data_IF_500223205352
#
_entry.id   IF_500223205352
#
_cell.length_a   1.000
_cell.length_b   1.000
_cell.length_c   1.000
_cell.angle_alpha   90.00
_cell.angle_beta   90.00
_cell.angle_gamma   90.00
#
_symmetry.space_group_name_H-M   'P 1'
#
loop_
_entity.id
_entity.type
_entity.pdbx_description
1 polymer ?
#
# COMPACT_ATOMS: atom_id res chain seq x y z
N UNK A 1 -13.82 12.72 -10.40
CA UNK A 1 -12.99 13.16 -11.41
C UNK A 1 -11.90 12.11 -12.43
N UNK A 2 -10.87 13.10 -13.22
CA UNK A 2 -10.47 12.20 -14.05
C UNK A 2 -9.01 12.36 -13.14
N UNK A 3 -8.43 13.11 -12.62
CA UNK A 3 -7.67 13.34 -11.05
C UNK A 3 -7.73 12.43 -9.88
N UNK A 4 -8.90 12.16 -9.48
CA UNK A 4 -9.00 11.17 -8.65
C UNK A 4 -9.13 9.86 -8.97
N UNK A 5 -9.04 9.97 -10.42
CA UNK A 5 -9.31 8.26 -11.08
C UNK A 5 -7.51 8.05 -11.18
N UNK A 6 -7.15 9.13 -11.45
CA UNK A 6 -5.69 8.49 -11.29
C UNK A 6 -4.59 8.34 -10.55
N UNK A 7 -4.84 8.98 -9.78
CA UNK A 7 -4.41 9.14 -8.35
C UNK A 7 -5.20 7.43 -7.48
N UNK A 8 -6.27 7.33 -8.03
CA UNK A 8 -7.08 5.89 -7.22
C UNK A 8 -6.27 4.94 -7.98
N UNK A 9 -6.18 4.99 -8.86
CA UNK A 9 -5.56 3.70 -9.83
C UNK A 9 -3.95 3.41 -9.40
N UNK A 10 -3.30 4.65 -8.84
CA UNK A 10 -2.13 4.42 -8.60
C UNK A 10 -2.16 3.76 -7.45
N UNK A 11 -2.80 4.06 -6.19
CA UNK A 11 -2.79 3.41 -5.36
C UNK A 11 -3.25 1.85 -5.06
N UNK A 12 -4.02 2.07 -6.47
CA UNK A 12 -4.76 0.55 -6.68
C UNK A 12 -3.40 -0.84 -7.21
N UNK A 13 -2.83 0.02 -7.99
CA UNK A 13 -1.31 -0.44 -8.87
C UNK A 13 -0.56 -0.98 -7.34
N UNK A 14 0.18 -0.01 -6.52
CA UNK A 14 1.02 -0.39 -5.18
C UNK A 14 0.19 -1.32 -4.17
N UNK A 15 -1.42 -1.32 -4.10
CA UNK A 15 -1.96 -2.18 -3.28
C UNK A 15 -1.57 -3.65 -3.48
N UNK A 16 -1.99 -3.91 -5.05
CA UNK A 16 -1.63 -5.06 -5.59
C UNK A 16 -0.72 -5.51 -5.47
N UNK A 17 0.50 -4.95 -5.79
CA UNK A 17 2.26 -5.04 -5.67
C UNK A 17 2.51 -5.26 -4.10
N UNK A 18 2.10 -4.13 -3.52
CA UNK A 18 1.98 -5.05 -2.04
C UNK A 18 1.58 -6.08 -1.27
N UNK A 19 0.24 -6.71 -2.09
CA UNK A 19 -0.54 -7.90 -1.13
C UNK A 19 0.52 -8.62 -1.64
N UNK A 20 0.85 -9.12 -3.04
CA UNK A 20 1.72 -10.07 -3.65
C UNK A 20 3.19 -10.19 -2.97
N UNK A 21 3.58 -9.53 -2.00
CA UNK A 21 4.73 -9.22 -1.00
C UNK A 21 4.64 -9.55 0.14
N UNK A 22 3.20 -9.87 1.22
CA UNK A 22 2.79 -10.36 1.70
C UNK A 22 2.75 -11.86 1.99
N UNK A 23 4.08 -12.41 1.72
CA UNK A 23 4.20 -13.86 1.93
C UNK A 23 4.98 -14.25 2.42
N UNK A 24 5.36 -15.96 3.26
CA UNK A 24 5.93 -15.99 3.99
C UNK A 24 7.48 -16.26 3.89
N UNK A 25 8.52 -16.31 4.19
CA UNK A 25 9.86 -15.88 4.55
C UNK A 25 10.13 -14.44 3.75
N UNK A 26 9.00 -13.17 4.07
CA UNK A 26 9.72 -11.84 3.52
C UNK A 26 9.90 -11.51 5.03
N UNK A 27 9.83 -10.39 4.72
CA UNK A 27 10.04 -9.21 6.58
C UNK A 27 9.27 -7.68 6.20
N UNK A 28 8.83 -7.21 7.58
CA UNK A 28 7.78 -6.09 7.20
C UNK A 28 9.15 -4.56 6.89
N UNK A 29 10.55 -4.77 7.08
CA UNK A 29 11.41 -4.23 6.62
C UNK A 29 11.33 -3.95 5.04
N UNK A 30 11.74 -5.67 4.22
CA UNK A 30 12.03 -5.67 2.60
C UNK A 30 10.52 -5.37 2.19
N UNK A 31 9.03 -5.65 2.59
CA UNK A 31 7.88 -5.26 2.63
C UNK A 31 7.85 -3.50 2.17
N UNK A 32 8.04 -2.84 3.37
CA UNK A 32 7.97 -1.12 3.05
C UNK A 32 9.11 -0.72 2.25
N UNK A 33 10.43 -1.46 2.18
CA UNK A 33 11.13 -0.72 1.33
C UNK A 33 10.28 -0.72 -0.57
N UNK A 34 10.38 -2.27 -0.15
CA UNK A 34 9.89 -2.87 -1.76
C UNK A 34 8.54 -1.42 -2.06
N UNK A 35 7.55 -1.72 -1.55
CA UNK A 35 6.40 -1.22 -1.78
C UNK A 35 6.76 0.61 -2.11
N UNK A 36 7.78 1.05 -0.84
CA UNK A 36 8.38 2.69 -1.02
C UNK A 36 8.45 2.81 -2.74
N UNK A 37 9.50 1.57 -3.12
CA UNK A 37 10.01 2.00 -4.70
C UNK A 37 9.10 1.72 -5.58
N UNK A 38 8.06 1.28 -5.40
CA UNK A 38 6.64 0.93 -6.00
C UNK A 38 5.97 2.35 -6.10
N UNK A 39 5.76 2.82 -4.59
CA UNK A 39 4.97 4.35 -4.90
C UNK A 39 5.97 5.10 -5.46
N UNK A 40 6.91 5.41 -4.82
CA UNK A 40 8.10 6.53 -6.16
C UNK A 40 7.46 6.67 -7.37
N UNK A 41 7.70 4.70 -8.49
CA UNK A 41 7.19 5.05 -9.39
C UNK A 41 5.52 5.30 -9.71
N UNK A 42 5.08 4.98 -9.27
CA UNK A 42 3.48 5.54 -9.62
C UNK A 42 3.47 7.19 -8.94
N UNK A 43 4.13 7.93 -8.31
CA UNK A 43 4.22 9.36 -7.93
C UNK A 43 4.80 9.98 -9.15
N UNK A 44 6.13 9.66 -9.94
CA UNK A 44 6.58 9.59 -10.87
C UNK A 44 5.65 10.07 -12.10
N UNK A 45 5.12 8.52 -12.04
CA UNK A 45 3.63 9.12 -13.19
C UNK A 45 2.86 9.68 -12.80
N UNK A 46 2.47 10.21 -11.46
CA UNK A 46 1.56 11.21 -11.51
C UNK A 46 1.93 12.89 -11.46
N UNK A 47 3.16 12.97 -12.25
CA UNK A 47 4.49 14.38 -11.94
C UNK A 47 4.32 14.66 -10.69
N UNK A 48 4.40 14.15 -9.55
CA UNK A 48 4.23 14.53 -7.99
C UNK A 48 6.02 14.26 -7.83
N UNK A 49 6.46 13.50 -8.33
CA UNK A 49 7.68 13.25 -7.99
C UNK A 49 8.48 13.48 -9.57
N UNK A 50 10.09 13.60 -9.63
CA UNK A 50 10.76 13.82 -10.74
C UNK A 50 11.65 12.61 -10.15
N UNK A 51 11.84 11.56 -11.70
CA UNK A 51 13.24 10.55 -11.80
C UNK A 51 14.12 11.12 -11.56
N UNK A 52 14.76 11.58 -11.87
CA UNK A 52 16.18 12.56 -10.97
C UNK A 52 16.27 12.70 -9.62
N UNK A 53 15.44 13.19 -8.91
CA UNK A 53 15.27 13.30 -7.87
C UNK A 53 15.11 11.76 -7.12
N UNK A 54 14.26 11.48 -7.56
CA UNK A 54 14.52 9.91 -6.65
C UNK A 54 15.17 9.22 -7.06
N UNK A 55 16.01 9.58 -7.74
CA UNK A 55 17.80 8.86 -8.13
C UNK A 55 18.77 9.13 -7.05
N UNK A 56 18.65 10.77 -6.66
CA UNK A 56 19.70 11.08 -6.03
C UNK A 56 19.08 11.43 -4.68
N UNK A 57 18.19 10.99 -4.14
CA UNK A 57 17.38 11.29 -3.16
C UNK A 57 18.19 10.21 -1.83
N UNK A 58 18.52 11.18 -0.54
CA UNK A 58 18.79 10.22 0.46
C UNK A 58 18.04 9.24 1.03
N UNK A 59 18.27 7.71 0.78
CA UNK A 59 18.32 6.41 1.42
C UNK A 59 17.04 6.40 2.82
N UNK A 60 17.83 7.22 3.55
CA UNK A 60 16.60 7.28 5.25
C UNK A 60 15.77 8.23 4.82
N UNK A 61 15.75 9.27 3.68
CA UNK A 61 14.79 9.83 4.06
C UNK A 61 14.02 10.34 2.57
N UNK A 62 13.66 8.76 2.13
CA UNK A 62 13.31 8.38 0.82
C UNK A 62 11.63 9.64 0.68
N UNK A 63 11.77 10.17 -1.06
CA UNK A 63 10.65 11.27 -1.38
C UNK A 63 9.27 11.18 -1.19
N UNK A 64 9.31 9.43 -1.46
CA UNK A 64 7.74 9.37 -1.78
C UNK A 64 6.95 9.59 0.11
N UNK A 65 7.73 9.76 0.90
CA UNK A 65 7.39 10.12 2.48
C UNK A 65 6.62 11.44 2.35
N UNK A 66 7.16 12.50 1.44
CA UNK A 66 6.20 13.56 1.38
C UNK A 66 4.41 13.56 1.11
N UNK A 67 4.02 12.61 0.25
CA UNK A 67 2.83 11.81 -0.27
C UNK A 67 2.45 10.42 0.43
N UNK A 68 3.02 10.09 0.73
CA UNK A 68 2.83 8.46 1.74
C UNK A 68 3.45 8.24 3.00
N UNK A 69 3.47 8.95 3.97
CA UNK A 69 4.24 9.32 5.51
C UNK A 69 4.12 8.18 6.51
N UNK A 70 3.49 7.23 6.13
CA UNK A 70 3.36 6.20 6.93
C UNK A 70 3.74 4.86 6.39
N UNK A 71 3.37 3.99 7.72
CA UNK A 71 3.41 2.33 7.30
C UNK A 71 3.02 1.95 6.51
N UNK A 72 3.03 0.81 5.54
CA UNK A 72 2.40 0.35 4.40
C UNK A 72 1.24 -1.27 5.30
N UNK A 73 1.96 -1.36 6.41
CA UNK A 73 1.15 -2.37 7.19
C UNK A 73 1.44 -2.32 8.56
N UNK A 74 0.80 -2.77 9.51
CA UNK A 74 1.45 -3.62 10.78
C UNK A 74 0.33 -4.97 11.01
N UNK A 75 0.74 -5.36 12.36
CA UNK A 75 0.25 -6.53 12.73
C UNK A 75 -1.58 -6.42 12.85
N UNK A 76 -2.19 -7.39 12.81
CA UNK A 76 -3.59 -7.53 13.22
C UNK A 76 -3.99 -8.37 13.87
N UNK A 77 -4.63 -8.17 14.69
CA UNK A 77 -5.58 -9.62 15.93
C UNK A 77 -6.54 -8.59 16.65
N UNK A 78 -6.21 -8.81 18.04
CA UNK A 78 -6.82 -8.62 19.49
C UNK A 78 -7.22 -6.71 19.29
N UNK A 79 -6.01 -6.61 19.20
CA UNK A 79 -5.89 -5.13 18.88
C UNK A 79 -5.42 -4.87 17.43
N UNK A 80 -6.10 -3.09 17.13
CA UNK A 80 -5.77 -3.17 15.48
C UNK A 80 -4.87 -3.01 15.40
N UNK A 81 -3.82 -2.33 16.19
CA UNK A 81 -2.55 -2.73 16.11
C UNK A 81 -1.79 -3.61 16.51
N UNK A 82 -1.93 -4.63 16.30
CA UNK A 82 -1.47 -5.86 17.66
C UNK A 82 -0.12 -5.77 17.78
N UNK A 83 0.44 -6.65 18.89
CA UNK A 83 1.63 -7.14 19.30
C UNK A 83 2.03 -7.78 18.19
N UNK A 84 3.66 -7.70 18.26
CA UNK A 84 4.83 -8.53 17.04
C UNK A 84 5.90 -7.70 17.13
N UNK A 85 6.79 -8.17 16.48
CA UNK A 85 8.27 -8.26 16.63
C UNK A 85 8.43 -7.86 15.11
N UNK A 86 8.93 -6.35 14.86
CA UNK A 86 9.34 -6.26 14.01
C UNK A 86 10.09 -6.77 12.57
N UNK A 87 11.24 -7.51 13.38
CA UNK A 87 12.49 -7.99 12.79
C UNK A 87 12.40 -9.68 12.68
N UNK A 88 10.90 -10.27 13.24
CA UNK A 88 10.69 -11.49 12.61
C UNK A 88 10.41 -11.72 11.26
N UNK A 89 10.76 -12.73 10.75
CA UNK A 89 10.23 -13.09 8.94
C UNK A 89 8.64 -13.12 9.15
N UNK A 90 8.09 -13.47 7.79
CA UNK A 90 6.65 -13.66 7.74
C UNK A 90 6.13 -15.08 8.15
N UNK A 91 5.50 -15.56 8.84
CA UNK A 91 5.06 -16.65 8.98
C UNK A 91 3.41 -17.20 8.30
N UNK A 92 3.10 -18.26 7.99
CA UNK A 92 1.90 -18.80 8.01
C UNK A 92 0.82 -18.34 9.84
N UNK A 93 -0.55 -17.99 9.15
CA UNK A 93 -0.35 -17.72 10.35
C UNK A 93 -1.25 -16.15 11.01
N UNK A 94 -0.11 -15.75 10.50
CA UNK A 94 0.25 -13.69 10.86
C UNK A 94 -0.77 -13.17 10.02
N UNK A 95 -1.48 -12.38 10.53
CA UNK A 95 -2.16 -11.35 9.45
C UNK A 95 -1.44 -10.04 9.84
N UNK A 96 -1.70 -9.16 8.97
CA UNK A 96 -1.12 -7.98 8.45
C UNK A 96 -2.49 -7.25 7.98
N UNK A 97 -2.16 -5.88 8.07
CA UNK A 97 -2.98 -4.80 7.01
C UNK A 97 -2.13 -4.90 5.45
N UNK A 98 -2.59 -4.11 4.82
CA UNK A 98 -2.08 -3.82 3.42
C UNK A 98 -2.80 -2.40 3.09
N UNK A 99 -2.01 -1.55 3.26
CA UNK A 99 -2.43 0.23 3.45
C UNK A 99 -2.13 1.32 2.52
N UNK A 100 -1.67 1.12 1.96
CA UNK A 100 -0.81 1.47 0.51
C UNK A 100 -1.52 3.37 0.43
N UNK A 101 -1.70 4.62 0.69
CA UNK A 101 -2.25 5.55 0.35
C UNK A 101 -1.06 6.72 -0.23
N UNK A 102 -2.09 7.55 -0.62
CA UNK A 102 -1.09 9.28 -1.44
C UNK A 102 -2.24 10.30 -1.11
N UNK A 103 -1.37 11.25 -0.46
CA UNK A 103 -2.03 12.54 -0.25
C UNK A 103 -1.75 13.21 -0.32
N UNK A 104 -2.30 14.57 -0.94
CA UNK A 104 -1.70 15.62 -2.30
C UNK A 104 -2.59 16.75 -1.75
N UNK A 105 -2.12 17.83 -0.89
CA UNK A 105 -2.56 18.43 0.23
C UNK A 105 -2.90 19.89 -0.72
N UNK A 106 -2.07 20.02 -1.92
CA UNK A 106 -2.50 20.88 -2.59
C UNK A 106 -3.32 20.58 -3.43
N UNK A 107 -4.08 19.32 -3.52
CA UNK A 107 -5.28 19.65 -4.19
C UNK A 107 -6.22 18.79 -3.52
N UNK A 108 -6.17 18.78 -2.04
CA UNK A 108 -6.93 18.55 -1.11
C UNK A 108 -7.57 17.08 -1.49
N UNK A 109 -6.44 16.20 -2.18
CA UNK A 109 -6.78 15.14 -2.50
C UNK A 109 -5.61 13.98 -1.45
N UNK A 110 -6.89 12.71 -0.83
CA UNK A 110 -5.70 11.61 -0.32
C UNK A 110 -6.64 10.70 -0.36
N UNK A 111 -6.27 9.52 -0.75
CA UNK A 111 -7.24 7.91 -1.11
C UNK A 111 -5.96 7.04 -0.47
N UNK A 112 -6.57 6.03 0.66
CA UNK A 112 -6.25 5.01 0.85
C UNK A 112 -6.99 3.93 0.39
N UNK A 113 -6.15 2.46 -0.18
CA UNK A 113 -6.83 1.23 -0.25
C UNK A 113 -6.35 0.60 0.74
N UNK A 114 -7.14 -0.42 1.59
CA UNK A 114 -6.95 -0.93 2.67
C UNK A 114 -7.26 -2.18 2.90
N UNK A 115 -7.01 -3.35 3.04
CA UNK A 115 -7.51 -4.78 3.21
C UNK A 115 -6.82 -5.78 4.25
N UNK A 116 -7.30 -6.59 5.29
CA UNK A 116 -7.08 -7.84 5.86
C UNK A 116 -6.10 -8.91 5.11
N UNK A 117 -5.38 -9.27 5.37
CA UNK A 117 -4.14 -10.29 4.74
C UNK A 117 -3.83 -11.26 5.57
N UNK A 118 -4.67 -12.32 5.78
CA UNK A 118 -4.19 -13.76 6.30
C UNK A 118 -2.98 -14.79 5.27
N UNK A 119 -1.76 -14.49 6.35
CA UNK A 119 -0.48 -15.33 5.54
C UNK A 119 -0.85 -16.97 5.78
N UNK A 120 -0.61 -16.99 4.37
CA UNK A 120 -0.53 -18.82 4.29
C UNK A 120 0.44 -19.57 3.91
N UNK A 121 0.70 -20.92 4.15
CA UNK A 121 1.71 -21.68 3.62
C UNK A 121 2.11 -21.36 2.54
N UNK A 122 1.50 -20.87 1.18
CA UNK A 122 1.78 -20.72 0.07
C UNK A 122 1.60 -19.49 -0.57
N UNK A 123 1.15 -18.44 0.15
CA UNK A 123 0.82 -17.22 0.22
C UNK A 123 -0.13 -16.48 0.72
N UNK A 124 -0.83 -15.90 0.33
CA UNK A 124 -1.75 -14.83 1.22
C UNK A 124 -3.30 -15.16 0.74
N UNK A 125 -4.35 -15.03 2.23
CA UNK A 125 -6.12 -15.17 1.43
C UNK A 125 -6.23 -13.15 2.47
N UNK A 126 -6.92 -12.71 1.23
CA UNK A 126 -7.14 -11.33 1.87
C UNK A 126 -8.50 -11.25 1.91
N UNK A 127 -8.69 -11.40 3.19
CA UNK A 127 -10.07 -11.35 4.31
C UNK A 127 -11.36 -10.50 3.56
N UNK A 128 -10.80 -9.61 2.87
CA UNK A 128 -11.75 -8.28 2.63
C UNK A 128 -11.89 -8.70 0.95
N UNK A 129 -11.68 -9.54 0.39
CA UNK A 129 -12.04 -9.59 -1.09
C UNK A 129 -13.17 -9.49 -1.53
N UNK A 130 -14.37 -9.56 -0.90
CA UNK A 130 -15.66 -9.67 -1.20
C UNK A 130 -15.76 -8.34 -1.48
N UNK A 131 -15.25 -7.11 -0.63
CA UNK A 131 -15.55 -5.90 -0.74
C UNK A 131 -14.73 -4.86 -2.41
N UNK A 132 -15.55 -4.64 -2.68
CA UNK A 132 -15.33 -3.82 -4.53
C UNK A 132 -14.13 -3.27 -4.32
N UNK A 133 -13.04 -3.33 -4.81
CA UNK A 133 -11.73 -2.25 -5.38
C UNK A 133 -11.41 -1.69 -6.67
N UNK A 134 -12.52 -2.19 -7.44
CA UNK A 134 -12.09 -1.72 -9.02
C UNK A 134 -13.42 -0.70 -8.91
N UNK A 135 -12.94 0.16 -9.19
CA UNK A 135 -13.65 1.45 -9.89
C UNK A 135 -14.87 1.42 -10.67
N UNK A 136 -14.92 0.71 -11.56
CA UNK A 136 -15.97 0.17 -12.32
C UNK A 136 -17.03 -0.59 -11.27
N UNK A 137 -16.37 -1.26 -10.35
CA UNK A 137 -17.64 -1.99 -9.66
C UNK A 137 -17.77 -0.80 -8.67
N UNK A 138 -17.48 0.35 -7.80
CA UNK A 138 -17.51 0.73 -7.16
C UNK A 138 -18.71 2.09 -7.74
N UNK A 139 -18.41 2.50 -8.80
CA UNK A 139 -18.98 3.36 -9.38
C UNK A 139 -20.52 2.64 -10.13
N UNK A 140 -20.48 1.38 -10.50
CA UNK A 140 -22.01 0.81 -10.29
C UNK A 140 -22.83 0.45 -9.03
N UNK A 141 -22.00 0.51 -7.93
CA UNK A 141 -22.63 0.24 -6.66
C UNK A 141 -23.01 1.53 -6.85
N UNK A 142 -22.55 2.53 -6.50
CA UNK A 142 -23.06 3.66 -6.11
C UNK A 142 -24.06 4.74 -6.76
N UNK A 143 -24.17 4.21 -7.81
CA UNK A 143 -25.75 4.49 -8.91
C UNK A 143 -26.94 3.38 -8.60
N UNK A 144 -26.82 2.67 -7.84
CA UNK A 144 -27.90 1.94 -7.31
C UNK A 144 -28.75 3.00 -6.38
#
# INVERSE_FOLDING_TARGET
>A
SPRQRQVYEAVLRVFRFASSRLVVGNSIEEYHKSVGETMEQELIKLDLLKADDVKNQDPDAPLYKQYFPHGTSHYLGLDVHDVGYKYRKFEAGMVYTNEPGIYIREEKLGIRLENDILLTATGNEDLMADIPLELADIERLMKR
#
